data_IF_383103208660
#
_entry.id   IF_383103208660
#
_cell.length_a   1.000
_cell.length_b   1.000
_cell.length_c   1.000
_cell.angle_alpha   90.00
_cell.angle_beta   90.00
_cell.angle_gamma   90.00
#
_symmetry.space_group_name_H-M   'P 1'
#
loop_
_entity.id
_entity.type
_entity.pdbx_description
1 polymer ?
#
# COMPACT_ATOMS: atom_id res chain seq x y z
N UNK A 1 18.58 6.62 3.37
CA UNK A 1 18.19 7.31 4.57
C UNK A 1 16.66 7.80 4.72
N UNK A 2 16.14 7.88 5.77
CA UNK A 2 14.83 8.47 5.36
C UNK A 2 14.55 10.12 5.21
N UNK A 3 13.57 9.87 4.21
CA UNK A 3 13.69 11.44 3.43
C UNK A 3 12.62 12.49 5.08
N UNK A 4 13.32 13.91 5.08
CA UNK A 4 13.06 14.64 5.85
C UNK A 4 11.25 14.83 6.31
N UNK A 5 10.71 14.56 5.44
CA UNK A 5 9.24 14.92 5.74
C UNK A 5 8.41 13.46 6.33
N UNK A 6 9.65 12.30 6.07
CA UNK A 6 8.17 11.16 7.10
C UNK A 6 9.41 11.26 8.70
N UNK A 7 10.84 11.40 8.70
CA UNK A 7 11.20 11.85 10.09
C UNK A 7 10.43 12.57 10.97
N UNK A 8 9.87 13.50 10.04
CA UNK A 8 8.57 14.74 11.09
C UNK A 8 7.70 13.75 10.95
N UNK A 9 7.08 13.65 10.69
CA UNK A 9 5.55 12.80 10.39
C UNK A 9 5.61 12.01 11.63
N UNK A 10 6.94 10.77 11.87
CA UNK A 10 7.24 9.84 13.01
C UNK A 10 7.13 10.97 14.00
N UNK A 11 7.74 11.82 14.17
CA UNK A 11 7.83 12.73 15.60
C UNK A 11 6.88 13.05 16.12
N UNK A 12 5.70 13.38 14.65
CA UNK A 12 4.26 13.90 15.27
C UNK A 12 3.20 13.09 16.33
N UNK A 13 3.60 11.94 15.08
CA UNK A 13 2.67 10.27 15.62
C UNK A 13 3.42 9.91 16.57
N UNK A 14 4.69 9.43 17.17
CA UNK A 14 5.32 9.84 18.54
C UNK A 14 4.70 11.01 19.58
N UNK A 15 4.47 11.99 19.50
CA UNK A 15 3.65 13.11 20.29
C UNK A 15 2.60 12.80 20.07
N UNK A 16 1.57 12.06 19.61
CA UNK A 16 -0.05 12.24 19.57
C UNK A 16 -0.58 13.04 18.96
N UNK A 17 0.11 14.15 18.08
CA UNK A 17 0.08 15.83 17.55
C UNK A 17 -0.73 15.34 16.20
N UNK A 18 -0.88 14.01 15.41
CA UNK A 18 -0.97 13.71 14.11
C UNK A 18 -2.97 13.32 14.62
N UNK A 19 -3.64 13.78 13.61
CA UNK A 19 -5.36 13.58 13.26
C UNK A 19 -5.12 12.17 12.99
N UNK A 20 -6.21 11.74 12.93
CA UNK A 20 -6.95 10.59 12.45
C UNK A 20 -6.86 10.01 11.44
N UNK A 21 -6.32 11.16 10.62
CA UNK A 21 -6.36 10.43 9.08
C UNK A 21 -4.52 10.25 8.88
N UNK A 22 -3.90 11.47 9.24
CA UNK A 22 -2.74 11.32 9.70
C UNK A 22 -2.12 9.90 9.81
N UNK A 23 -2.57 9.55 10.90
CA UNK A 23 -2.35 8.44 11.57
C UNK A 23 -2.41 7.16 10.90
N UNK A 24 -3.08 7.01 9.52
CA UNK A 24 -3.57 5.72 8.91
C UNK A 24 -1.84 5.31 8.02
N UNK A 25 -1.01 6.52 8.03
CA UNK A 25 0.18 6.19 7.62
C UNK A 25 1.22 5.26 8.38
N UNK A 26 0.85 5.23 10.21
CA UNK A 26 1.33 4.28 11.33
C UNK A 26 0.78 3.59 11.54
N UNK A 27 -0.32 3.21 10.82
CA UNK A 27 -1.27 1.78 10.98
C UNK A 27 -0.38 0.26 10.66
N UNK A 28 -0.04 -0.51 11.96
CA UNK A 28 0.82 -1.16 11.78
C UNK A 28 0.06 -2.63 12.64
N UNK A 29 -0.30 -3.81 12.05
CA UNK A 29 0.01 -4.11 10.57
C UNK A 29 -0.53 -3.49 9.47
N UNK A 30 -0.60 -3.49 8.49
CA UNK A 30 -0.68 -2.98 7.38
C UNK A 30 -1.79 -3.87 6.85
N UNK A 31 -2.71 -3.58 6.31
CA UNK A 31 -3.58 -4.86 5.15
C UNK A 31 -2.74 -5.11 4.20
N UNK A 32 -3.16 -6.30 3.71
CA UNK A 32 -2.13 -7.31 2.83
C UNK A 32 -2.46 -6.35 1.81
N UNK A 33 -4.11 -6.00 1.38
CA UNK A 33 -4.48 -5.79 0.40
C UNK A 33 -5.17 -4.33 0.37
N UNK A 34 -5.68 -3.11 0.02
CA UNK A 34 -6.53 -1.41 0.20
C UNK A 34 -7.46 -1.75 -0.64
N UNK A 35 -8.39 -1.28 -1.25
CA UNK A 35 -9.25 -0.81 -2.11
C UNK A 35 -10.20 0.15 -1.65
N UNK A 36 -10.21 1.23 -2.75
CA UNK A 36 -10.41 2.36 -2.51
C UNK A 36 -11.58 2.97 -3.56
N UNK A 37 -12.56 4.04 -3.23
CA UNK A 37 -13.18 4.31 -4.21
C UNK A 37 -13.15 6.09 -4.46
N UNK A 38 -12.18 6.01 -5.57
CA UNK A 38 -11.64 7.01 -6.03
C UNK A 38 -12.67 8.40 -5.74
N UNK A 39 -13.85 8.29 -6.61
CA UNK A 39 -14.70 8.83 -6.78
C UNK A 39 -15.40 9.37 -5.65
N UNK A 40 -15.52 8.76 -4.46
CA UNK A 40 -16.71 9.44 -3.56
C UNK A 40 -15.02 9.43 -2.45
N UNK A 41 -14.04 8.88 -2.17
CA UNK A 41 -13.07 9.06 -1.37
C UNK A 41 -11.42 9.49 -2.09
N UNK A 42 -11.59 10.63 -2.69
CA UNK A 42 -10.31 10.85 -3.41
C UNK A 42 -9.18 10.61 -2.81
N UNK A 43 -8.78 10.87 -1.38
CA UNK A 43 -7.99 10.88 -0.11
C UNK A 43 -7.77 9.43 0.03
N UNK A 44 -8.24 8.68 -0.15
CA UNK A 44 -8.00 6.89 -0.09
C UNK A 44 -7.74 7.21 1.63
N UNK A 45 -8.89 7.45 2.38
CA UNK A 45 -8.94 7.26 3.66
C UNK A 45 -10.21 5.99 4.04
N UNK A 46 -10.78 5.57 3.31
CA UNK A 46 -11.52 4.92 3.61
C UNK A 46 -11.22 3.29 2.79
N UNK A 47 -10.36 2.60 3.60
CA UNK A 47 -10.34 1.09 3.47
C UNK A 47 -11.77 -0.04 2.53
N UNK A 48 -11.83 -0.06 1.87
CA UNK A 48 -12.94 -0.31 1.12
C UNK A 48 -12.77 -2.44 1.04
N UNK A 49 -11.43 -2.86 1.46
CA UNK A 49 -11.44 -4.27 1.08
C UNK A 49 -11.88 -5.73 1.47
N UNK A 50 -12.93 -4.94 2.72
CA UNK A 50 -13.71 -6.13 3.69
C UNK A 50 -15.02 -5.86 3.23
N UNK A 51 -15.59 -5.15 2.07
CA UNK A 51 -17.21 -4.93 2.03
C UNK A 51 -17.46 -5.73 1.04
N UNK A 52 -18.12 -6.17 0.88
CA UNK A 52 -18.72 -7.99 0.25
C UNK A 52 -19.57 -6.95 -1.20
N UNK A 53 -20.01 -6.12 -0.86
CA UNK A 53 -20.55 -5.08 -1.94
C UNK A 53 -19.47 -5.05 -3.28
N UNK A 54 -17.91 -4.95 -2.68
CA UNK A 54 -17.18 -4.34 -3.88
C UNK A 54 -16.25 -6.39 -4.22
N UNK A 55 -16.29 -7.44 -3.84
CA UNK A 55 -15.89 -8.72 -4.10
C UNK A 55 -15.53 -8.52 -5.55
N UNK A 56 -16.52 -8.02 -6.53
CA UNK A 56 -16.31 -8.51 -8.01
C UNK A 56 -15.61 -7.75 -8.77
N UNK A 57 -15.39 -6.62 -7.94
CA UNK A 57 -14.37 -5.40 -8.52
C UNK A 57 -13.13 -5.61 -7.96
N UNK A 58 -12.55 -6.20 -6.82
CA UNK A 58 -11.44 -6.56 -6.45
C UNK A 58 -11.09 -7.82 -7.23
N UNK A 59 -11.71 -8.69 -7.13
CA UNK A 59 -11.25 -9.95 -7.88
C UNK A 59 -10.86 -9.49 -9.38
N UNK A 60 -11.63 -8.96 -9.83
CA UNK A 60 -11.02 -8.11 -11.31
C UNK A 60 -9.96 -7.48 -10.93
N UNK A 61 -9.46 -6.41 -10.38
CA UNK A 61 -8.58 -5.98 -10.08
C UNK A 61 -6.84 -7.04 -10.02
N UNK A 62 -7.36 -7.98 -8.89
CA UNK A 62 -6.42 -8.86 -8.99
C UNK A 62 -6.06 -9.60 -10.35
N UNK A 63 -7.36 -10.22 -10.71
CA UNK A 63 -6.95 -10.90 -12.01
C UNK A 63 -5.90 -10.01 -13.18
N UNK A 64 -6.44 -8.40 -12.73
CA UNK A 64 -5.36 -8.14 -13.97
C UNK A 64 -3.86 -7.69 -13.22
N UNK A 65 -3.88 -8.06 -11.97
CA UNK A 65 -2.33 -7.41 -11.31
C UNK A 65 -1.59 -8.44 -11.67
N UNK A 66 -2.18 -10.24 -11.59
CA UNK A 66 -1.65 -11.23 -11.33
C UNK A 66 -1.24 -11.19 -13.02
N UNK A 67 -2.17 -11.13 -14.25
CA UNK A 67 -1.77 -11.02 -15.32
C UNK A 67 -0.45 -9.80 -15.89
N UNK A 68 -0.38 -9.21 -15.51
CA UNK A 68 0.48 -7.97 -15.52
C UNK A 68 1.50 -7.95 -14.74
N UNK A 69 2.06 -9.27 -13.52
CA UNK A 69 2.59 -9.35 -13.24
C UNK A 69 3.61 -10.35 -13.95
N UNK A 70 2.96 -11.75 -14.61
CA UNK A 70 3.36 -12.60 -15.48
C UNK A 70 4.08 -12.09 -16.57
N UNK A 71 3.12 -10.72 -16.99
CA UNK A 71 3.46 -10.29 -18.49
C UNK A 71 4.80 -10.37 -18.82
N UNK A 72 5.40 -9.17 -17.55
CA UNK A 72 6.57 -8.51 -17.40
C UNK A 72 7.76 -9.89 -16.70
N UNK A 73 7.17 -10.58 -16.82
CA UNK A 73 8.04 -12.09 -15.75
C UNK A 73 8.38 -11.15 -14.30
N UNK A 74 7.77 -10.40 -13.71
CA UNK A 74 8.13 -9.65 -12.32
C UNK A 74 8.54 -10.33 -11.37
N UNK A 75 9.39 -11.20 -10.39
CA UNK A 75 10.11 -11.87 -9.39
C UNK A 75 9.34 -11.34 -8.28
N UNK A 76 8.14 -11.03 -8.36
CA UNK A 76 7.52 -10.80 -6.82
C UNK A 76 7.60 -11.29 -5.50
N UNK A 77 7.96 -12.65 -5.12
CA UNK A 77 8.59 -12.97 -4.31
C UNK A 77 9.89 -13.14 -3.82
N UNK A 78 10.56 -12.05 -4.39
CA UNK A 78 11.76 -12.05 -3.76
C UNK A 78 11.86 -10.20 -3.59
N UNK A 79 12.18 -10.30 -2.46
CA UNK A 79 12.16 -9.42 -1.62
C UNK A 79 13.49 -8.14 -2.06
N UNK A 80 12.91 -6.38 -2.14
CA UNK A 80 13.56 -5.81 -3.34
C UNK A 80 15.12 -6.18 -3.01
N UNK A 81 15.76 -5.78 -2.07
CA UNK A 81 16.90 -5.43 -1.52
C UNK A 81 17.99 -6.86 -2.30
N UNK A 82 17.39 -8.11 -2.28
CA UNK A 82 18.21 -9.29 -2.87
C UNK A 82 17.75 -9.03 -4.17
N UNK A 83 16.75 -8.59 -4.67
CA UNK A 83 16.53 -8.20 -6.42
C UNK A 83 17.48 -7.36 -6.44
N UNK A 84 17.25 -6.35 -6.14
CA UNK A 84 18.82 -4.99 -6.45
C UNK A 84 20.12 -6.22 -6.73
N UNK A 85 20.67 -6.95 -5.72
CA UNK A 85 21.85 -7.26 -5.37
C UNK A 85 21.82 -8.28 -6.70
N UNK A 86 21.00 -9.20 -6.96
CA UNK A 86 21.27 -10.12 -8.15
C UNK A 86 21.08 -9.15 -9.43
N UNK A 87 20.67 -8.27 -9.79
CA UNK A 87 20.46 -7.40 -10.73
C UNK A 87 21.68 -6.19 -11.25
N UNK A 88 22.94 -6.25 -10.04
CA UNK A 88 23.95 -5.26 -9.70
C UNK A 88 24.84 -5.88 -9.68
N UNK A 89 25.01 -7.24 -9.12
CA UNK A 89 26.08 -8.18 -9.22
C UNK A 89 26.49 -8.98 -10.14
#
# INVERSE_FOLDING_TARGET
>A
TQMALMRHLTALNESNLLSAEQKLWFNVPKNLEEFYDLENDPFELNNLIGEKKYSKEIENLRIQLDNWIDQINDPVNIPEKELVKMLTE
#
